data_IF_844400055567
#
_entry.id   IF_844400055567
#
_cell.length_a   1.000
_cell.length_b   1.000
_cell.length_c   1.000
_cell.angle_alpha   90.00
_cell.angle_beta   90.00
_cell.angle_gamma   90.00
#
_symmetry.space_group_name_H-M   'P 1'
#
loop_
_entity.id
_entity.type
_entity.pdbx_description
1 polymer ?
#
# COMPACT_ATOMS: atom_id res chain seq x y z
N UNK A 1 -46.55 8.97 51.65
CA UNK A 1 -44.87 8.98 51.10
C UNK A 1 -44.92 7.76 50.70
N UNK A 2 -45.44 7.54 49.43
CA UNK A 2 -45.64 6.36 48.26
C UNK A 2 -45.04 7.22 47.07
N UNK A 3 -44.09 7.72 46.54
CA UNK A 3 -44.12 8.89 45.34
C UNK A 3 -42.58 8.42 44.86
N UNK A 4 -41.42 8.10 45.39
CA UNK A 4 -40.06 7.97 45.43
C UNK A 4 -39.37 7.02 44.86
N UNK A 5 -39.86 5.92 44.51
CA UNK A 5 -39.56 3.98 43.92
C UNK A 5 -39.61 3.53 42.60
N UNK A 6 -40.29 4.93 41.62
CA UNK A 6 -40.84 3.72 40.35
C UNK A 6 -40.29 5.20 39.69
N UNK A 7 -39.26 6.22 39.81
CA UNK A 7 -38.43 6.69 38.94
C UNK A 7 -37.34 6.58 38.60
N UNK A 8 -36.64 5.88 39.03
CA UNK A 8 -34.93 5.24 39.08
C UNK A 8 -35.32 4.31 38.41
N UNK A 9 -36.33 3.43 38.12
CA UNK A 9 -36.26 2.34 37.02
C UNK A 9 -36.19 3.08 35.55
N UNK A 10 -37.25 4.07 35.31
CA UNK A 10 -36.97 4.49 33.85
C UNK A 10 -36.01 4.96 33.70
N UNK A 11 -34.70 5.36 34.58
CA UNK A 11 -33.90 6.08 34.27
C UNK A 11 -32.61 5.39 33.86
N UNK A 12 -33.15 3.98 34.20
CA UNK A 12 -32.16 2.88 33.71
C UNK A 12 -32.56 2.38 32.00
N UNK A 13 -34.09 2.62 31.88
CA UNK A 13 -34.10 1.87 30.61
C UNK A 13 -33.76 2.97 29.57
N UNK A 14 -33.94 4.49 29.28
CA UNK A 14 -32.98 5.63 28.59
C UNK A 14 -31.52 5.41 28.39
N UNK A 15 -30.85 5.30 29.91
CA UNK A 15 -29.56 4.84 29.00
C UNK A 15 -28.85 3.78 28.50
N UNK A 16 -29.70 2.64 28.50
CA UNK A 16 -29.35 1.85 27.48
C UNK A 16 -29.81 1.67 25.62
N UNK A 17 -29.97 2.95 25.64
CA UNK A 17 -30.83 3.30 24.36
C UNK A 17 -29.85 4.25 23.67
N UNK A 18 -28.60 4.33 24.46
CA UNK A 18 -26.85 4.58 23.53
C UNK A 18 -27.18 3.40 22.69
N UNK A 19 -27.86 2.88 21.28
CA UNK A 19 -27.39 2.11 20.45
C UNK A 19 -25.94 2.62 20.44
N UNK A 20 -24.74 1.71 20.87
CA UNK A 20 -23.82 1.91 20.02
C UNK A 20 -23.59 1.01 19.27
N UNK A 21 -23.96 2.08 18.20
CA UNK A 21 -23.84 1.80 16.57
C UNK A 21 -22.89 0.75 15.74
N UNK A 22 -22.92 -0.35 16.50
CA UNK A 22 -22.12 -1.66 16.11
C UNK A 22 -22.03 -1.55 14.71
N UNK A 23 -20.73 -0.66 13.94
CA UNK A 23 -21.12 -0.51 13.14
C UNK A 23 -20.35 -1.69 12.08
N UNK A 24 -21.60 -2.65 10.93
CA UNK A 24 -21.00 -3.63 10.91
C UNK A 24 -19.88 -3.16 9.75
N UNK A 25 -18.94 -3.49 10.10
CA UNK A 25 -17.98 -3.11 8.98
C UNK A 25 -18.06 -4.27 7.70
N UNK A 26 -18.65 -3.48 6.60
CA UNK A 26 -18.87 -4.23 5.37
C UNK A 26 -17.99 -5.07 4.72
N UNK A 27 -18.41 -6.20 5.36
CA UNK A 27 -17.68 -7.68 5.21
C UNK A 27 -16.95 -8.18 4.16
N UNK A 28 -16.96 -7.11 2.97
CA UNK A 28 -16.31 -7.52 1.74
C UNK A 28 -15.21 -6.20 1.71
N UNK A 29 -14.61 -5.45 2.50
CA UNK A 29 -13.44 -5.17 2.84
C UNK A 29 -12.57 -5.92 3.46
N UNK A 30 -11.36 -5.94 3.32
CA UNK A 30 -10.40 -6.37 3.79
C UNK A 30 -9.55 -5.33 5.62
N UNK A 31 -9.66 -6.11 6.24
CA UNK A 31 -9.68 -4.87 7.12
C UNK A 31 -8.38 -4.14 7.62
N UNK A 32 -7.38 -4.64 7.13
CA UNK A 32 -6.18 -3.97 6.50
C UNK A 32 -5.75 -4.35 5.74
N UNK A 33 -4.96 -3.67 4.65
CA UNK A 33 -4.50 -3.65 3.47
C UNK A 33 -2.81 -3.08 3.26
N UNK A 34 -1.91 -3.92 3.42
CA UNK A 34 -0.64 -3.82 2.64
C UNK A 34 0.11 -3.18 1.38
N UNK A 35 0.54 -2.29 0.97
CA UNK A 35 1.33 -2.28 -0.53
C UNK A 35 2.89 -1.83 0.13
N UNK A 36 3.42 -2.80 -0.93
CA UNK A 36 4.95 -1.88 -1.22
C UNK A 36 4.85 -1.08 -2.59
N UNK A 37 5.44 -0.11 -2.49
CA UNK A 37 5.94 1.52 -3.58
C UNK A 37 7.39 1.24 -3.89
N UNK A 38 7.46 0.46 -4.66
CA UNK A 38 9.39 0.62 -5.39
C UNK A 38 9.50 1.96 -5.74
N UNK A 39 10.83 2.26 -5.83
CA UNK A 39 11.25 3.88 -6.11
C UNK A 39 12.49 3.51 -6.79
N UNK A 40 13.17 4.14 -7.11
CA UNK A 40 14.77 4.10 -7.61
C UNK A 40 15.45 4.27 -6.28
N UNK A 41 16.07 2.77 -5.81
CA UNK A 41 16.56 2.23 -4.87
C UNK A 41 16.18 2.42 -3.66
N UNK A 42 15.04 2.75 -3.73
CA UNK A 42 14.10 2.85 -2.25
C UNK A 42 12.98 1.47 -2.19
N UNK A 43 12.14 1.96 -1.25
CA UNK A 43 11.14 0.99 -1.22
C UNK A 43 10.10 1.73 0.68
N UNK A 44 8.84 1.75 0.11
CA UNK A 44 7.56 2.04 0.78
C UNK A 44 6.58 1.32 0.96
N UNK A 45 6.01 1.19 2.18
CA UNK A 45 5.17 0.33 2.28
C UNK A 45 3.43 1.36 2.20
N UNK A 46 3.02 1.78 1.54
CA UNK A 46 1.40 2.04 2.10
C UNK A 46 0.88 1.05 2.79
N UNK A 47 0.07 1.33 4.09
CA UNK A 47 -0.66 0.59 4.42
C UNK A 47 -2.14 1.76 5.30
N UNK A 48 -2.82 1.02 3.98
CA UNK A 48 -4.40 0.94 4.67
C UNK A 48 -5.14 0.38 5.71
N UNK A 49 -6.07 1.11 6.59
CA UNK A 49 -6.74 0.36 7.55
C UNK A 49 -7.98 0.86 7.25
N UNK A 50 -9.21 -0.23 7.39
CA UNK A 50 -10.19 0.22 7.33
C UNK A 50 -11.35 0.02 8.93
N UNK A 51 -10.44 -0.23 9.73
CA UNK A 51 -10.56 -0.44 11.59
C UNK A 51 -10.42 1.55 11.45
N UNK A 52 -10.53 2.08 12.68
CA UNK A 52 -9.86 3.72 13.23
C UNK A 52 -8.65 2.52 13.47
N UNK A 53 -7.42 3.40 12.94
CA UNK A 53 -6.12 3.49 13.52
C UNK A 53 -6.00 3.54 14.27
N UNK A 54 -6.79 3.89 15.05
CA UNK A 54 -6.50 4.58 16.85
C UNK A 54 -5.84 3.35 17.83
N UNK A 55 -5.89 1.86 17.18
CA UNK A 55 -5.76 0.53 17.88
C UNK A 55 -3.95 0.32 17.96
N UNK A 56 -3.25 1.51 17.27
CA UNK A 56 -2.26 1.02 16.27
C UNK A 56 -0.98 1.66 17.29
N UNK A 57 -0.34 1.48 18.06
CA UNK A 57 0.78 1.95 18.45
C UNK A 57 1.89 1.99 18.05
N UNK A 58 2.16 1.00 16.99
CA UNK A 58 3.27 1.14 16.15
C UNK A 58 3.68 -0.05 14.82
N UNK A 59 4.60 0.28 13.81
CA UNK A 59 4.62 -0.96 13.04
C UNK A 59 5.98 -1.33 13.02
N UNK A 60 6.35 -3.18 13.01
CA UNK A 60 7.41 -3.28 12.70
C UNK A 60 7.61 -3.55 11.08
N UNK A 61 9.01 -3.21 10.47
CA UNK A 61 9.09 -2.96 9.23
C UNK A 61 9.83 -4.26 9.15
N UNK A 62 9.93 -5.04 7.91
CA UNK A 62 10.78 -6.34 7.45
C UNK A 62 11.09 -6.53 6.07
N UNK A 63 12.31 -6.60 5.67
CA UNK A 63 13.34 -6.65 4.46
C UNK A 63 14.08 -7.83 4.67
N UNK A 64 13.98 -8.48 3.48
CA UNK A 64 14.85 -9.85 3.36
C UNK A 64 14.96 -9.80 1.63
N UNK A 65 16.44 -10.48 0.98
CA UNK A 65 16.23 -11.32 -0.38
C UNK A 65 15.85 -12.65 -0.45
N UNK A 66 15.15 -12.91 0.94
CA UNK A 66 14.56 -14.21 1.39
C UNK A 66 13.52 -14.07 1.80
N UNK A 67 12.19 -14.78 1.97
CA UNK A 67 10.98 -15.29 2.31
C UNK A 67 10.99 -14.84 3.47
N UNK A 68 12.20 -15.31 4.55
CA UNK A 68 12.49 -15.54 5.83
C UNK A 68 12.90 -14.14 6.53
N UNK A 69 12.42 -14.03 7.37
CA UNK A 69 12.27 -12.59 8.45
C UNK A 69 13.13 -13.03 9.86
N UNK A 70 14.40 -12.61 9.72
CA UNK A 70 14.93 -12.94 11.59
C UNK A 70 14.21 -11.80 12.43
N UNK A 71 14.77 -10.36 12.02
CA UNK A 71 14.54 -9.46 12.72
C UNK A 71 13.89 -8.35 12.24
N UNK A 72 12.98 -7.59 12.79
CA UNK A 72 12.50 -6.03 12.79
C UNK A 72 13.77 -5.10 11.94
N UNK A 73 13.68 -4.19 11.00
CA UNK A 73 14.89 -3.44 11.18
C UNK A 73 14.48 -2.32 11.64
N UNK A 74 16.06 -1.95 12.55
CA UNK A 74 16.14 -0.63 13.47
C UNK A 74 16.00 0.52 12.91
N UNK A 75 15.77 1.24 13.62
CA UNK A 75 15.64 3.15 13.20
C UNK A 75 17.41 3.40 13.91
N UNK A 76 17.99 4.78 13.73
CA UNK A 76 18.90 4.99 13.42
C UNK A 76 19.38 4.72 15.26
N UNK A 77 18.53 5.09 16.03
CA UNK A 77 18.34 4.51 17.42
C UNK A 77 18.21 3.33 18.12
N UNK A 78 18.49 1.94 17.35
CA UNK A 78 18.81 0.83 17.90
C UNK A 78 16.60 0.43 18.18
N UNK A 79 15.99 1.61 18.12
CA UNK A 79 14.76 0.74 18.45
C UNK A 79 13.64 0.37 17.04
N UNK A 80 12.52 -0.22 17.13
CA UNK A 80 12.05 -0.33 16.37
C UNK A 80 11.16 0.97 15.37
N UNK A 81 10.60 1.26 14.24
CA UNK A 81 10.29 2.46 13.40
C UNK A 81 9.18 2.82 14.24
N UNK A 82 8.97 3.24 14.89
CA UNK A 82 7.50 3.86 15.79
C UNK A 82 7.49 5.05 14.74
N UNK A 83 5.63 4.74 14.25
CA UNK A 83 5.14 5.94 13.86
C UNK A 83 4.23 6.70 14.93
N UNK A 84 4.59 7.96 15.64
CA UNK A 84 3.35 8.13 16.52
C UNK A 84 2.47 8.71 16.00
N UNK A 85 0.94 7.76 15.72
CA UNK A 85 -0.35 8.20 15.62
C UNK A 85 -1.06 8.91 16.62
N UNK A 86 -1.65 9.94 15.88
CA UNK A 86 -2.95 10.66 17.25
C UNK A 86 -3.95 11.03 15.88
N UNK A 87 -4.76 9.67 15.97
CA UNK A 87 -6.36 10.15 15.51
C UNK A 87 -7.13 9.13 14.99
N UNK A 88 -8.01 9.40 15.34
CA UNK A 88 -8.87 7.55 15.17
C UNK A 88 -9.81 8.02 13.72
N UNK A 89 -8.99 8.19 12.61
CA UNK A 89 -9.33 7.89 11.25
C UNK A 89 -8.95 7.04 10.69
N UNK A 90 -9.96 6.63 9.46
CA UNK A 90 -9.01 5.58 8.23
C UNK A 90 -8.19 5.46 7.27
N UNK A 91 -7.57 5.44 7.81
CA UNK A 91 -5.99 6.68 7.42
C UNK A 91 -5.24 5.30 6.39
N UNK A 92 -4.57 6.37 5.41
CA UNK A 92 -3.84 5.41 4.48
C UNK A 92 -2.27 6.18 4.99
N UNK A 93 -1.26 5.44 5.49
CA UNK A 93 -0.23 5.64 5.94
C UNK A 93 0.79 5.24 4.99
N UNK A 94 2.20 6.51 5.02
CA UNK A 94 3.20 5.84 4.11
C UNK A 94 4.66 5.81 4.75
N UNK A 95 4.69 4.45 4.94
CA UNK A 95 5.94 3.96 6.19
C UNK A 95 7.08 4.11 5.18
N UNK A 96 8.12 5.19 5.31
CA UNK A 96 9.30 5.04 4.59
C UNK A 96 10.55 3.61 5.75
N UNK A 97 10.92 3.28 4.71
CA UNK A 97 11.85 2.54 5.29
C UNK A 97 13.36 3.23 5.59
N UNK A 98 14.19 2.96 6.56
CA UNK A 98 15.47 3.28 6.91
C UNK A 98 15.77 4.32 6.15
N UNK A 99 16.46 4.90 5.99
CA UNK A 99 17.13 6.24 4.49
C UNK A 99 18.48 5.66 4.96
N UNK A 100 18.96 5.07 5.51
CA UNK A 100 20.39 4.32 5.69
C UNK A 100 20.63 3.03 5.16
N UNK A 101 19.17 2.78 4.51
CA UNK A 101 19.15 1.24 3.89
C UNK A 101 19.10 1.77 2.45
N UNK A 102 19.89 1.05 1.62
CA UNK A 102 19.77 1.74 -0.28
C UNK A 102 19.66 0.28 -0.58
N UNK A 103 18.82 -0.11 -1.63
CA UNK A 103 18.38 -0.81 -2.22
C UNK A 103 18.80 -1.03 -3.42
N UNK A 104 19.34 -2.11 -4.28
CA UNK A 104 19.72 -2.64 -5.26
C UNK A 104 18.71 -2.45 -6.49
N UNK A 105 18.49 -1.57 -7.49
CA UNK A 105 17.46 -1.66 -8.43
C UNK A 105 17.47 -3.25 -9.21
N UNK A 106 16.77 -3.20 -9.50
CA UNK A 106 16.47 -5.13 -10.21
C UNK A 106 16.33 -6.37 -9.22
N UNK A 107 16.70 -6.18 -7.82
CA UNK A 107 16.87 -7.04 -6.78
C UNK A 107 15.48 -7.58 -5.94
N UNK A 108 15.02 -8.52 -6.14
CA UNK A 108 13.89 -9.11 -5.39
C UNK A 108 14.27 -8.83 -4.16
N UNK A 109 13.20 -8.18 -3.53
CA UNK A 109 12.95 -8.47 -2.12
C UNK A 109 11.53 -8.51 -1.93
N UNK A 110 11.63 -9.18 -0.79
CA UNK A 110 10.32 -9.60 0.57
C UNK A 110 10.20 -8.73 1.40
N UNK A 111 9.26 -8.25 1.44
CA UNK A 111 8.62 -7.12 2.38
C UNK A 111 7.51 -7.73 3.43
N UNK A 112 7.56 -7.22 4.98
CA UNK A 112 6.16 -7.50 5.49
C UNK A 112 6.52 -7.15 6.79
N UNK A 113 5.14 -6.30 7.07
CA UNK A 113 4.95 -5.45 8.16
C UNK A 113 4.41 -6.28 9.12
N UNK A 114 4.22 -5.72 10.72
CA UNK A 114 3.35 -6.08 11.88
C UNK A 114 2.94 -5.21 12.32
N UNK A 115 1.86 -4.73 12.81
CA UNK A 115 1.51 -3.38 13.61
C UNK A 115 1.28 -3.83 15.14
N UNK A 116 1.55 -3.01 16.15
CA UNK A 116 1.22 -3.39 17.62
C UNK A 116 0.67 -2.25 18.06
N UNK A 117 -0.56 -2.65 18.69
CA UNK A 117 -1.09 -1.81 19.84
C UNK A 117 -0.85 -1.65 20.99
N UNK A 118 -1.83 -0.46 21.64
CA UNK A 118 -1.41 -0.39 23.05
C UNK A 118 -3.07 -0.81 23.25
N UNK A 119 -3.36 -2.32 23.55
CA UNK A 119 -4.54 -2.14 24.00
C UNK A 119 -4.66 -1.87 25.85
N UNK A 120 -5.31 -0.52 26.08
CA UNK A 120 -5.63 -0.12 27.22
C UNK A 120 -6.50 -1.14 28.15
N UNK A 121 -7.16 -2.00 27.63
CA UNK A 121 -8.16 -2.75 27.73
C UNK A 121 -7.06 -4.12 28.20
N UNK A 122 -5.89 -4.53 27.83
CA UNK A 122 -5.49 -5.53 28.34
C UNK A 122 -3.85 -5.07 29.19
N UNK A 123 -3.94 -4.77 30.52
CA UNK A 123 -2.99 -4.68 31.52
C UNK A 123 -1.67 -5.15 31.38
N UNK A 124 -0.99 -4.59 30.64
CA UNK A 124 0.43 -5.00 30.05
C UNK A 124 1.08 -5.55 28.68
N UNK A 125 -0.23 -5.99 27.74
CA UNK A 125 -0.19 -6.20 26.72
C UNK A 125 0.28 -5.31 25.77
N UNK A 126 1.19 -5.48 24.56
CA UNK A 126 1.46 -5.16 23.35
C UNK A 126 0.61 -6.10 22.89
N UNK A 127 -0.63 -6.32 22.17
CA UNK A 127 -1.15 -7.29 20.94
C UNK A 127 -0.38 -6.74 19.68
N UNK A 128 0.84 -7.78 19.38
CA UNK A 128 1.38 -8.04 17.99
C UNK A 128 0.60 -8.89 17.41
N UNK A 129 -0.40 -7.91 16.11
CA UNK A 129 -1.13 -8.50 14.65
C UNK A 129 -0.17 -8.52 13.98
N UNK A 130 0.14 -9.89 13.49
CA UNK A 130 1.32 -9.88 12.21
C UNK A 130 -0.16 -9.69 11.47
N UNK A 131 0.52 -8.63 10.77
CA UNK A 131 -0.20 -8.40 9.31
C UNK A 131 0.29 -9.57 8.47
N UNK A 132 -0.32 -10.70 7.65
CA UNK A 132 0.22 -12.07 7.43
C UNK A 132 0.33 -11.36 5.70
N UNK A 133 1.13 -10.14 5.43
CA UNK A 133 1.32 -10.21 3.42
C UNK A 133 3.07 -9.98 3.87
N UNK A 134 3.69 -11.38 3.15
CA UNK A 134 5.00 -11.27 2.33
C UNK A 134 4.68 -10.78 1.44
N UNK A 135 4.91 -9.76 0.83
CA UNK A 135 4.85 -8.83 -0.50
C UNK A 135 6.15 -9.03 -0.89
N UNK A 136 6.04 -9.58 -2.38
CA UNK A 136 7.44 -9.08 -3.17
C UNK A 136 7.53 -7.95 -3.53
N UNK A 137 9.17 -7.10 -3.61
CA UNK A 137 8.91 -5.80 -4.12
C UNK A 137 10.14 -5.73 -5.05
N UNK A 138 10.49 -5.33 -5.95
CA UNK A 138 11.57 -4.78 -7.34
C UNK A 138 11.94 -3.32 -7.13
N UNK A 139 13.19 -2.96 -6.17
CA UNK A 139 13.35 -1.42 -6.26
C UNK A 139 13.76 -0.75 -7.87
N UNK A 140 13.32 -0.42 -8.81
CA UNK A 140 13.81 -0.24 -9.98
C UNK A 140 14.22 1.73 -10.47
N UNK A 141 15.15 2.10 -11.92
CA UNK A 141 15.03 3.31 -11.87
C UNK A 141 13.97 3.73 -13.02
N UNK A 142 13.46 4.75 -12.24
CA UNK A 142 13.14 5.87 -12.73
C UNK A 142 13.10 6.78 -13.87
N UNK A 143 12.87 6.77 -14.88
CA UNK A 143 13.37 7.55 -16.36
C UNK A 143 12.70 8.70 -16.54
N UNK A 144 12.96 9.94 -17.12
CA UNK A 144 12.14 11.12 -17.65
C UNK A 144 12.34 11.20 -19.18
N UNK A 145 13.32 10.19 -19.51
CA UNK A 145 13.82 10.50 -21.41
C UNK A 145 13.88 9.47 -21.42
N UNK A 146 13.44 8.21 -21.42
CA UNK A 146 13.31 6.51 -22.38
C UNK A 146 11.70 6.72 -22.00
N UNK A 147 11.56 5.66 -23.37
CA UNK A 147 10.33 4.80 -23.84
C UNK A 147 10.28 3.72 -23.46
N UNK A 148 11.23 3.23 -22.58
CA UNK A 148 11.60 1.58 -22.74
C UNK A 148 10.05 1.16 -22.46
N UNK A 149 9.84 0.04 -23.22
CA UNK A 149 8.84 -0.71 -22.87
C UNK A 149 7.27 -0.18 -24.18
N UNK A 150 7.33 0.58 -24.39
CA UNK A 150 6.34 1.74 -25.11
C UNK A 150 6.74 2.54 -26.33
N UNK A 151 5.66 2.52 -27.07
CA UNK A 151 5.31 3.25 -28.44
C UNK A 151 4.50 4.88 -28.01
N UNK A 152 4.79 5.71 -27.89
CA UNK A 152 3.80 7.14 -27.58
C UNK A 152 3.51 7.53 -28.85
N UNK A 153 2.44 7.35 -29.54
CA UNK A 153 1.68 8.07 -30.32
C UNK A 153 0.95 9.41 -29.34
N UNK A 154 1.21 10.76 -29.37
CA UNK A 154 0.23 11.77 -28.80
C UNK A 154 -0.23 11.67 -29.22
N UNK A 155 -1.83 12.02 -28.17
CA UNK A 155 -2.91 12.33 -28.77
C UNK A 155 -4.31 11.19 -29.41
N UNK A 156 -3.55 10.11 -29.39
CA UNK A 156 -4.28 8.97 -30.29
C UNK A 156 -3.95 7.57 -29.43
N UNK A 157 -2.77 6.92 -29.17
CA UNK A 157 -2.58 5.91 -28.34
C UNK A 157 -1.23 5.96 -27.76
N UNK A 158 -1.16 4.73 -26.48
CA UNK A 158 -0.30 3.95 -26.55
C UNK A 158 0.37 2.55 -26.28
N UNK A 159 0.91 1.95 -27.27
CA UNK A 159 1.23 0.69 -27.50
C UNK A 159 2.35 0.23 -26.75
N UNK A 160 2.78 -1.08 -26.17
CA UNK A 160 3.56 -1.65 -25.58
C UNK A 160 4.35 -2.26 -26.82
N UNK A 161 5.63 -1.77 -26.45
CA UNK A 161 6.54 -2.43 -27.66
C UNK A 161 6.68 -4.01 -27.52
N UNK A 162 6.34 -4.71 -26.41
CA UNK A 162 6.16 -5.67 -26.15
C UNK A 162 5.02 -6.75 -25.03
N UNK A 163 4.39 -7.51 -25.36
CA UNK A 163 3.16 -8.21 -24.57
C UNK A 163 1.91 -7.54 -24.15
N UNK A 164 1.39 -7.40 -23.12
CA UNK A 164 -0.35 -6.82 -23.28
C UNK A 164 0.14 -5.81 -22.04
N UNK A 165 -0.48 -4.56 -22.17
CA UNK A 165 -0.65 -3.38 -21.52
C UNK A 165 -2.09 -3.06 -20.71
N UNK A 166 -1.87 -2.08 -19.96
CA UNK A 166 -3.48 -1.89 -19.43
C UNK A 166 -3.26 -0.49 -18.80
N UNK A 167 -4.14 0.49 -19.57
CA UNK A 167 -4.41 1.44 -19.51
C UNK A 167 -5.05 1.84 -17.55
N UNK A 168 -4.77 2.75 -16.55
CA UNK A 168 -5.25 2.89 -15.29
C UNK A 168 -6.25 4.31 -15.02
N UNK A 169 -5.86 4.84 -16.65
CA UNK A 169 -7.14 6.26 -16.46
C UNK A 169 -6.10 7.52 -16.17
N UNK A 170 -6.41 8.62 -15.87
CA UNK A 170 -5.81 9.84 -15.42
C UNK A 170 -5.34 9.44 -13.81
N UNK A 171 -3.67 9.60 -13.68
CA UNK A 171 -3.75 9.67 -12.01
C UNK A 171 -3.05 10.67 -11.66
N UNK A 172 -3.02 11.34 -10.37
CA UNK A 172 -2.25 12.46 -9.95
C UNK A 172 -0.79 12.20 -9.44
N UNK A 173 -0.36 10.87 -9.96
CA UNK A 173 1.41 10.60 -10.14
C UNK A 173 1.64 9.27 -10.60
N UNK A 174 2.98 9.37 -10.35
CA UNK A 174 3.49 7.89 -10.79
C UNK A 174 3.87 6.94 -10.43
N UNK A 175 2.99 6.64 -8.63
CA UNK A 175 3.01 5.69 -7.86
C UNK A 175 1.64 5.31 -7.80
N UNK A 176 0.64 6.19 -8.50
CA UNK A 176 -0.64 5.68 -7.92
C UNK A 176 -0.86 4.42 -7.99
N UNK A 177 -0.66 3.29 -8.70
CA UNK A 177 -0.79 2.44 -9.22
C UNK A 177 0.33 1.13 -9.33
N UNK A 178 0.54 0.52 -7.82
CA UNK A 178 1.36 -0.27 -7.60
C UNK A 178 1.75 -2.01 -7.57
N UNK A 179 0.49 -1.96 -8.48
CA UNK A 179 0.29 -3.51 -8.61
C UNK A 179 -0.32 -3.98 -9.83
N UNK A 180 -0.09 -4.93 -10.78
CA UNK A 180 -0.34 -5.40 -12.15
C UNK A 180 -0.73 -7.01 -11.82
N UNK A 181 -1.82 -6.71 -11.89
CA UNK A 181 -2.07 -8.33 -12.53
C UNK A 181 -2.69 -9.04 -13.47
N UNK A 182 -2.23 -9.70 -14.41
CA UNK A 182 -2.06 -9.68 -15.79
C UNK A 182 -3.12 -11.25 -16.45
N UNK A 183 -4.20 -11.33 -15.94
CA UNK A 183 -4.89 -12.62 -15.62
C UNK A 183 -5.64 -12.58 -16.96
N UNK A 184 -5.91 -11.57 -17.65
CA UNK A 184 -6.73 -11.30 -18.57
C UNK A 184 -6.81 -10.64 -19.40
N UNK A 185 -5.44 -9.75 -19.53
CA UNK A 185 -5.23 -9.08 -20.41
C UNK A 185 -4.66 -8.85 -21.98
N UNK A 186 -5.33 -8.80 -23.43
CA UNK A 186 -4.92 -9.56 -24.33
C UNK A 186 -4.08 -8.23 -25.35
N UNK A 187 -5.12 -6.92 -25.05
CA UNK A 187 -4.30 -5.68 -25.57
C UNK A 187 -2.63 -5.52 -25.54
N UNK A 188 -2.67 -4.92 -26.88
CA UNK A 188 -1.15 -4.21 -26.88
C UNK A 188 -0.97 -2.66 -27.01
N UNK A 189 -2.31 -2.31 -27.08
CA UNK A 189 -2.59 -0.84 -27.25
C UNK A 189 -3.55 0.01 -26.27
N UNK A 190 -3.34 1.01 -25.88
CA UNK A 190 -4.18 1.48 -25.03
C UNK A 190 -4.19 2.83 -24.95
N UNK A 191 -6.02 3.73 -25.51
CA UNK A 191 -5.84 4.96 -25.36
C UNK A 191 -4.76 6.56 -24.59
N UNK A 192 -4.47 7.53 -25.77
CA UNK A 192 -3.54 7.89 -24.99
C UNK A 192 -4.64 9.26 -24.04
N UNK A 193 -4.08 8.88 -22.81
CA UNK A 193 -4.20 10.64 -22.17
C UNK A 193 -3.11 10.81 -21.21
N UNK A 194 -3.74 12.42 -20.84
CA UNK A 194 -2.05 13.45 -20.51
C UNK A 194 -2.67 13.10 -19.09
N UNK A 195 -1.84 12.56 -18.10
CA UNK A 195 -1.69 12.02 -16.74
C UNK A 195 -2.39 11.11 -16.73
N UNK A 196 -2.31 9.91 -17.87
CA UNK A 196 -2.76 8.64 -18.36
C UNK A 196 -1.35 8.20 -17.54
N UNK A 197 -1.84 6.67 -17.05
CA UNK A 197 -0.89 5.76 -16.16
C UNK A 197 -1.07 4.62 -16.85
N UNK A 198 -0.01 3.69 -17.54
CA UNK A 198 -0.09 2.85 -18.32
C UNK A 198 1.07 1.32 -17.65
N UNK A 199 0.81 0.48 -17.57
CA UNK A 199 1.35 -0.91 -16.69
C UNK A 199 1.21 -2.06 -18.15
N UNK A 200 2.54 -1.95 -18.68
CA UNK A 200 2.73 -3.38 -19.69
C UNK A 200 3.62 -4.55 -19.01
N UNK A 201 3.16 -5.25 -19.74
CA UNK A 201 3.73 -6.74 -19.22
C UNK A 201 4.38 -7.85 -20.26
N UNK A 202 5.49 -8.77 -20.63
CA UNK A 202 5.46 -9.56 -21.76
C UNK A 202 5.61 -10.81 -21.02
N UNK A 203 5.24 -11.00 -19.42
CA UNK A 203 5.23 -11.83 -18.72
C UNK A 203 6.55 -12.37 -17.79
N UNK A 204 8.15 -11.49 -18.75
CA UNK A 204 9.31 -11.61 -18.19
C UNK A 204 9.62 -9.95 -17.26
N UNK A 205 9.50 -9.52 -17.93
CA UNK A 205 9.34 -7.57 -17.80
C UNK A 205 8.17 -6.84 -17.11
N UNK A 206 8.17 -6.19 -16.62
CA UNK A 206 7.12 -5.22 -16.60
C UNK A 206 7.45 -3.85 -16.56
N UNK A 207 6.67 -2.80 -17.07
CA UNK A 207 7.30 -1.97 -17.65
C UNK A 207 6.25 -1.02 -17.41
N UNK A 208 6.45 0.62 -16.58
CA UNK A 208 5.38 1.34 -16.07
C UNK A 208 5.35 3.05 -17.25
N UNK A 209 4.21 3.60 -17.41
CA UNK A 209 4.88 4.87 -18.16
C UNK A 209 3.69 5.86 -17.33
N UNK A 210 4.18 6.68 -17.29
CA UNK A 210 3.16 7.74 -16.95
C UNK A 210 3.70 8.83 -18.19
N UNK A 211 2.54 9.45 -18.15
CA UNK A 211 2.11 10.94 -19.20
C UNK A 211 1.86 11.57 -18.58
N UNK A 212 3.78 12.74 -18.22
CA UNK A 212 3.74 14.11 -17.03
C UNK A 212 2.75 14.99 -17.72
N UNK A 213 2.06 15.47 -16.45
CA UNK A 213 1.03 16.64 -16.70
C UNK A 213 1.65 17.95 -17.78
N UNK A 214 3.17 18.42 -17.48
CA UNK A 214 3.66 19.19 -18.10
C UNK A 214 4.34 18.53 -19.85
N UNK A 215 4.09 17.83 -20.39
CA UNK A 215 4.76 17.03 -21.57
C UNK A 215 5.85 16.27 -21.12
N UNK A 216 6.03 15.04 -21.85
CA UNK A 216 7.15 14.43 -21.85
C UNK A 216 6.52 12.87 -21.03
N UNK A 217 7.15 11.79 -20.47
CA UNK A 217 6.88 11.12 -19.60
C UNK A 217 7.88 10.47 -18.56
N UNK A 218 7.68 9.91 -17.88
CA UNK A 218 8.50 8.90 -16.69
C UNK A 218 7.94 7.27 -16.99
N UNK A 219 8.88 7.00 -16.81
CA UNK A 219 8.84 5.41 -17.30
C UNK A 219 9.65 4.88 -16.12
N UNK A 220 9.36 3.32 -15.62
CA UNK A 220 9.97 2.52 -15.01
C UNK A 220 10.13 1.05 -15.35
N UNK A 221 11.11 0.15 -15.12
CA UNK A 221 11.40 -1.32 -15.57
C UNK A 221 11.49 -2.25 -14.56
N UNK A 222 11.78 -3.67 -14.52
CA UNK A 222 12.49 -4.20 -14.04
C UNK A 222 12.11 -5.86 -15.00
N UNK A 223 12.96 -6.94 -14.87
CA UNK A 223 13.11 -8.05 -15.71
C UNK A 223 12.64 -9.32 -14.92
N UNK A 224 11.69 -9.10 -13.60
CA UNK A 224 11.30 -9.78 -12.73
C UNK A 224 9.72 -9.64 -12.47
N UNK A 225 9.15 -9.77 -13.75
CA UNK A 225 7.55 -10.12 -13.46
C UNK A 225 7.09 -11.30 -12.81
N UNK A 226 7.94 -12.25 -13.28
CA UNK A 226 6.93 -13.73 -12.89
C UNK A 226 7.27 -14.14 -11.19
N UNK A 227 8.22 -12.86 -10.61
CA UNK A 227 8.44 -13.02 -8.75
C UNK A 227 7.82 -12.02 -8.01
N UNK A 228 7.29 -11.58 -9.19
CA UNK A 228 6.48 -9.47 -8.45
C UNK A 228 5.84 -9.18 -9.44
N UNK A 229 4.85 -8.49 -9.21
CA UNK A 229 3.96 -8.17 -10.35
C UNK A 229 3.41 -6.54 -9.38
N UNK A 230 4.47 -6.17 -8.65
CA UNK A 230 4.44 -4.70 -8.21
C UNK A 230 5.26 -3.83 -9.31
N UNK A 231 4.77 -3.03 -9.67
CA UNK A 231 5.32 -2.07 -10.17
C UNK A 231 5.14 -0.74 -9.52
#
# INVERSE_FOLDING_TARGET
>A
MKKIIFLFFILFIFNSCSNELITVVDEYNPLYQVRAIPGNASIKINFWSGILASDFAGFNLYISTTQTFTNALLNSSGGYPTIPFSTHARSNITLQFPTTLTYNNGTLYYVSVTAYGTNDLAEGGKIETRIDSIISVVPRPESTTGTTGFTITPNQKVDAAAGVIKSYGVQSNFDAITVFTNNNITTTSESYAVVGLYIASNGSSLYKLWINPSGGNTTATHSRANDCNTI
#
